data_IF_990044629246
#
_entry.id   IF_990044629246
#
_cell.length_a   1.000
_cell.length_b   1.000
_cell.length_c   1.000
_cell.angle_alpha   90.00
_cell.angle_beta   90.00
_cell.angle_gamma   90.00
#
_symmetry.space_group_name_H-M   'P 1'
#
loop_
_entity.id
_entity.type
_entity.pdbx_description
1 polymer ?
#
# COMPACT_ATOMS: atom_id res chain seq x y z
N UNK A 1 -18.75 -5.54 11.53
CA UNK A 1 -18.01 -4.98 9.99
C UNK A 1 -16.88 -5.86 9.40
N UNK A 2 -15.95 -6.45 9.98
CA UNK A 2 -14.61 -7.21 9.34
C UNK A 2 -15.19 -8.68 8.47
N UNK A 3 -16.50 -9.23 9.19
CA UNK A 3 -17.03 -9.76 8.21
C UNK A 3 -17.66 -9.41 6.78
N UNK A 4 -18.15 -8.66 6.88
CA UNK A 4 -18.49 -7.47 5.69
C UNK A 4 -17.51 -7.34 4.74
N UNK A 5 -16.24 -7.06 5.05
CA UNK A 5 -15.29 -6.58 4.62
C UNK A 5 -14.46 -8.03 3.81
N UNK A 6 -14.41 -9.43 4.56
CA UNK A 6 -14.15 -10.18 4.08
C UNK A 6 -15.25 -10.64 3.12
N UNK A 7 -16.47 -11.04 3.04
CA UNK A 7 -17.35 -11.30 2.34
C UNK A 7 -16.95 -10.50 0.76
N UNK A 8 -16.35 -9.28 0.94
CA UNK A 8 -16.05 -8.29 -0.20
C UNK A 8 -14.68 -8.21 -1.14
N UNK A 9 -14.56 -8.85 -0.38
CA UNK A 9 -12.82 -9.22 -0.89
C UNK A 9 -12.77 -10.63 -0.97
N UNK A 10 -13.11 -11.48 0.23
CA UNK A 10 -12.85 -13.33 -0.63
C UNK A 10 -12.95 -13.98 -2.12
N UNK A 11 -12.97 -13.39 -2.83
CA UNK A 11 -13.15 -13.85 -4.16
C UNK A 11 -12.57 -12.61 -5.16
N UNK A 12 -11.38 -12.89 -5.40
CA UNK A 12 -10.70 -12.26 -6.29
C UNK A 12 -11.40 -12.00 -6.93
N UNK A 13 -11.44 -10.85 -7.94
CA UNK A 13 -12.18 -10.07 -8.85
C UNK A 13 -11.91 -10.87 -10.03
N UNK A 14 -13.08 -10.89 -10.98
CA UNK A 14 -13.48 -12.09 -12.64
C UNK A 14 -11.90 -11.85 -13.21
N UNK A 15 -11.23 -12.85 -13.90
CA UNK A 15 -10.08 -12.38 -15.04
C UNK A 15 -10.36 -11.20 -15.74
N UNK A 16 -11.39 -11.35 -16.14
CA UNK A 16 -11.76 -9.90 -17.49
C UNK A 16 -11.72 -8.85 -16.48
N UNK A 17 -11.95 -8.12 -15.64
CA UNK A 17 -12.45 -7.35 -14.75
C UNK A 17 -10.74 -7.36 -13.77
N UNK A 18 -9.78 -8.14 -14.12
CA UNK A 18 -7.92 -7.83 -13.75
C UNK A 18 -7.92 -7.19 -14.61
N UNK A 19 -8.54 -5.92 -15.39
CA UNK A 19 -7.38 -4.71 -16.26
C UNK A 19 -6.85 -4.11 -15.50
N UNK A 20 -5.31 -4.62 -15.40
CA UNK A 20 -4.43 -3.33 -14.34
C UNK A 20 -4.18 -2.56 -15.72
N UNK A 21 -4.51 -1.03 -15.11
CA UNK A 21 -3.93 0.25 -15.92
C UNK A 21 -2.17 -0.48 -15.92
N UNK A 22 -2.23 -0.34 -17.39
CA UNK A 22 -0.66 -0.55 -17.84
C UNK A 22 -0.20 0.90 -17.66
N UNK A 23 1.06 0.70 -16.71
CA UNK A 23 1.80 1.94 -16.46
C UNK A 23 2.40 1.94 -17.26
N UNK A 24 2.19 3.95 -17.32
CA UNK A 24 2.61 4.67 -18.36
C UNK A 24 4.02 4.74 -19.04
N UNK A 25 4.46 4.79 -20.34
CA UNK A 25 5.73 4.75 -20.49
C UNK A 25 6.57 5.78 -19.74
N UNK A 26 8.10 5.25 -19.64
CA UNK A 26 8.92 6.43 -18.59
C UNK A 26 9.20 7.68 -19.43
N UNK A 27 9.46 7.49 -20.51
CA UNK A 27 9.54 9.03 -21.21
C UNK A 27 8.18 9.71 -21.37
N UNK A 28 7.15 9.72 -20.49
CA UNK A 28 5.87 10.45 -19.91
C UNK A 28 6.11 11.35 -19.04
N UNK A 29 6.46 10.70 -18.31
CA UNK A 29 6.82 11.59 -16.77
C UNK A 29 8.11 11.88 -16.89
N UNK A 30 8.33 13.36 -16.89
CA UNK A 30 10.10 13.80 -17.32
C UNK A 30 10.02 14.67 -16.06
N UNK A 31 8.99 15.01 -15.42
CA UNK A 31 9.69 16.27 -14.01
C UNK A 31 9.09 16.23 -13.38
N UNK A 32 10.17 15.84 -11.90
CA UNK A 32 10.12 15.96 -10.79
C UNK A 32 8.48 16.54 -10.09
N UNK A 33 8.66 17.81 -10.65
CA UNK A 33 7.51 18.92 -10.27
C UNK A 33 6.71 18.62 -10.75
N UNK A 34 6.00 17.90 -11.50
CA UNK A 34 4.33 17.43 -12.19
C UNK A 34 4.54 15.71 -10.49
N UNK A 35 5.17 15.65 -9.83
CA UNK A 35 4.61 14.70 -9.58
C UNK A 35 4.53 15.10 -8.03
N UNK A 36 4.73 16.16 -7.31
CA UNK A 36 4.37 17.26 -6.14
C UNK A 36 3.18 16.97 -5.37
N UNK A 37 1.90 17.00 -6.73
CA UNK A 37 0.48 16.91 -6.34
C UNK A 37 -0.22 15.24 -6.62
N UNK A 38 0.79 14.30 -6.66
CA UNK A 38 0.17 12.87 -6.93
C UNK A 38 -0.86 12.50 -5.82
N UNK A 39 -0.30 12.84 -4.33
CA UNK A 39 -0.64 12.05 -3.20
C UNK A 39 -1.77 12.68 -2.90
N UNK A 40 -2.04 14.21 -2.89
CA UNK A 40 -2.64 14.79 -2.73
C UNK A 40 -4.70 14.63 -3.63
N UNK A 41 -4.45 13.86 -4.28
CA UNK A 41 -5.07 12.86 -4.54
C UNK A 41 -6.12 12.06 -4.14
N UNK A 42 -5.17 11.52 -3.26
CA UNK A 42 -5.48 10.38 -2.26
C UNK A 42 -5.91 10.53 -1.02
N UNK A 43 -7.41 9.82 -0.73
CA UNK A 43 -7.82 10.01 0.55
C UNK A 43 -7.72 9.14 1.59
N UNK A 44 -6.71 9.51 2.64
CA UNK A 44 -6.92 8.33 4.02
C UNK A 44 -7.84 8.33 4.31
N UNK A 45 -8.51 7.26 5.11
CA UNK A 45 -8.98 7.07 6.31
C UNK A 45 -9.16 7.79 7.15
N UNK A 46 -10.15 8.07 7.63
CA UNK A 46 -10.67 8.92 8.71
C UNK A 46 -10.06 10.65 9.04
N UNK A 47 -9.94 10.85 7.67
CA UNK A 47 -9.48 12.15 7.07
C UNK A 47 -7.88 12.58 7.40
N UNK A 48 -6.96 11.34 7.48
CA UNK A 48 -5.76 11.49 7.99
C UNK A 48 -5.21 12.31 7.28
N UNK A 49 -4.03 13.30 7.34
CA UNK A 49 -3.01 13.86 6.42
C UNK A 49 -1.91 13.87 7.00
N UNK A 50 -1.12 13.15 5.67
CA UNK A 50 0.50 12.97 6.27
C UNK A 50 1.15 14.85 6.49
N UNK A 51 2.42 14.85 7.10
CA UNK A 51 2.97 15.51 7.17
C UNK A 51 4.22 16.43 5.53
N UNK A 52 3.92 17.21 5.75
CA UNK A 52 4.54 17.81 4.55
C UNK A 52 6.00 17.06 3.41
N UNK A 53 6.73 16.99 4.81
CA UNK A 53 7.94 16.12 4.63
C UNK A 53 7.76 14.38 4.32
N UNK A 54 6.66 13.70 4.78
CA UNK A 54 6.24 12.86 4.86
C UNK A 54 5.47 12.49 2.93
N UNK A 55 4.81 13.65 2.57
CA UNK A 55 4.43 13.73 1.35
C UNK A 55 5.19 13.74 0.35
N UNK A 56 6.26 14.86 0.83
CA UNK A 56 7.55 14.65 -0.57
C UNK A 56 8.06 13.19 -0.35
N UNK A 57 8.72 12.32 0.58
CA UNK A 57 9.13 10.88 0.75
C UNK A 57 8.05 10.23 -0.64
N UNK A 58 6.29 9.99 0.05
CA UNK A 58 5.70 9.23 -1.20
C UNK A 58 5.84 9.77 -2.39
N UNK A 59 6.15 11.09 -2.69
CA UNK A 59 6.01 11.43 -4.13
C UNK A 59 7.13 11.45 -4.89
N UNK A 60 8.28 11.02 -3.65
CA UNK A 60 9.61 10.51 -4.64
C UNK A 60 9.23 8.49 -4.54
N UNK A 61 8.74 7.97 -3.68
CA UNK A 61 7.99 6.76 -4.24
C UNK A 61 7.76 6.16 -5.45
N UNK A 62 6.60 7.49 -5.54
CA UNK A 62 5.61 7.33 -7.18
C UNK A 62 6.43 7.51 -7.82
N UNK A 63 7.42 8.67 -7.85
CA UNK A 63 8.20 8.86 -8.61
C UNK A 63 9.23 7.59 -9.35
N UNK A 64 9.58 7.11 -8.59
CA UNK A 64 10.80 5.75 -8.33
C UNK A 64 9.99 4.90 -9.41
N UNK A 65 8.76 4.42 -9.03
CA UNK A 65 7.39 3.74 -9.20
C UNK A 65 7.42 3.92 -10.21
N UNK A 66 7.23 4.94 -11.51
CA UNK A 66 6.87 5.41 -12.62
C UNK A 66 8.12 5.22 -13.44
N UNK A 67 9.32 5.48 -12.63
CA UNK A 67 10.77 5.51 -13.44
C UNK A 67 10.94 3.63 -13.76
N UNK A 68 10.40 2.80 -13.14
CA UNK A 68 10.67 1.61 -13.24
C UNK A 68 11.63 1.20 -12.01
N UNK A 69 12.12 1.66 -11.05
CA UNK A 69 13.14 1.67 -10.31
C UNK A 69 12.74 1.35 -9.18
N UNK A 70 13.42 -0.16 -8.20
CA UNK A 70 13.93 0.15 -6.62
C UNK A 70 13.84 1.45 -5.71
N UNK A 71 13.51 1.29 -4.46
CA UNK A 71 13.59 1.97 -3.85
C UNK A 71 14.04 2.33 -2.51
N UNK A 72 14.42 3.23 -1.79
CA UNK A 72 15.30 2.70 -0.56
C UNK A 72 15.06 4.37 0.51
N UNK A 73 14.21 3.89 1.37
CA UNK A 73 13.77 5.20 2.03
C UNK A 73 14.81 4.42 3.49
N UNK A 74 15.70 5.45 3.10
CA UNK A 74 16.91 5.87 4.23
C UNK A 74 16.98 7.10 5.50
N UNK A 75 15.41 7.74 5.27
CA UNK A 75 14.57 8.41 6.47
C UNK A 75 15.62 8.27 7.92
N UNK A 76 15.51 9.36 8.85
CA UNK A 76 16.15 9.33 10.06
C UNK A 76 14.97 8.01 10.77
N UNK A 77 15.01 7.66 11.83
CA UNK A 77 14.57 7.23 13.02
C UNK A 77 13.20 7.52 13.37
N UNK A 78 12.00 7.34 13.55
CA UNK A 78 10.97 8.08 14.11
C UNK A 78 10.30 8.98 12.58
N UNK A 79 10.68 8.95 11.93
CA UNK A 79 10.01 10.25 11.14
C UNK A 79 8.68 9.83 9.70
N UNK A 80 8.67 8.62 10.53
CA UNK A 80 7.63 7.76 9.96
C UNK A 80 7.67 6.89 8.62
N UNK A 81 8.46 6.25 8.52
CA UNK A 81 8.77 5.43 6.81
C UNK A 81 7.80 4.13 7.33
N UNK A 82 7.11 3.71 7.85
CA UNK A 82 6.02 3.16 7.68
C UNK A 82 4.72 3.51 7.03
N UNK A 83 4.25 4.72 7.80
CA UNK A 83 3.27 5.25 7.67
C UNK A 83 3.31 6.08 5.53
N UNK A 84 4.74 6.35 5.28
CA UNK A 84 5.27 6.60 4.13
C UNK A 84 5.08 5.19 3.10
N UNK A 85 5.31 4.31 3.47
CA UNK A 85 4.61 3.00 2.82
C UNK A 85 3.28 2.85 2.98
N UNK A 86 3.02 2.89 3.73
CA UNK A 86 1.46 2.42 3.63
C UNK A 86 0.49 3.44 2.77
N UNK A 87 1.49 5.13 2.95
CA UNK A 87 0.21 5.92 2.02
C UNK A 87 1.01 5.42 0.86
N UNK A 88 1.58 5.32 0.46
CA UNK A 88 2.47 4.71 -1.28
C UNK A 88 1.18 3.58 -1.75
N UNK A 89 1.46 2.52 -0.52
CA UNK A 89 0.17 1.35 -1.56
C UNK A 89 -1.12 2.10 -1.33
N UNK A 90 -1.30 2.71 -0.69
CA UNK A 90 -3.05 3.66 -0.80
C UNK A 90 -3.22 4.05 -1.64
N UNK A 91 -2.29 5.18 -2.12
CA UNK A 91 -2.04 5.58 -3.72
C UNK A 91 -2.29 4.73 -4.61
N UNK A 92 -1.45 3.16 -4.52
CA UNK A 92 -1.51 2.26 -5.77
C UNK A 92 -2.73 2.12 -5.55
N UNK A 93 -3.63 1.91 -4.63
CA UNK A 93 -4.81 0.96 -4.87
C UNK A 93 -5.87 1.98 -5.14
N UNK A 94 -6.20 3.05 -4.56
CA UNK A 94 -6.75 4.19 -5.01
C UNK A 94 -6.77 4.60 -6.84
N UNK A 95 -5.67 5.45 -6.90
CA UNK A 95 -5.41 6.36 -7.96
C UNK A 95 -4.83 5.81 -9.29
N UNK A 96 -4.34 4.37 -8.79
CA UNK A 96 -3.71 3.25 -10.25
C UNK A 96 -4.87 1.67 -10.31
N UNK A 97 -5.84 1.99 -9.48
CA UNK A 97 -6.57 0.95 -9.62
C UNK A 97 -6.03 -0.56 -9.40
N UNK A 98 -4.60 -0.34 -8.65
CA UNK A 98 -3.74 -1.66 -8.39
C UNK A 98 -4.23 -2.22 -6.94
N UNK A 99 -5.28 -2.86 -7.32
CA UNK A 99 -5.80 -4.35 -6.25
C UNK A 99 -5.07 -5.47 -6.21
N UNK A 100 -4.01 -5.17 -6.66
CA UNK A 100 -2.91 -6.42 -6.66
C UNK A 100 -2.58 -7.12 -4.97
N UNK A 101 -1.90 -8.04 -4.36
CA UNK A 101 -1.53 -8.62 -3.63
C UNK A 101 -0.17 -7.84 -3.16
N UNK A 102 -0.05 -6.72 -2.13
CA UNK A 102 0.93 -6.04 -1.65
C UNK A 102 1.88 -7.47 -0.78
N UNK A 103 3.14 -7.25 -0.71
CA UNK A 103 3.79 -8.01 0.34
C UNK A 103 4.66 -7.35 0.97
N UNK A 104 4.66 -6.86 2.40
CA UNK A 104 4.73 -6.32 3.15
C UNK A 104 5.70 -7.48 4.27
N UNK A 105 7.41 -7.13 4.17
CA UNK A 105 7.79 -8.16 5.36
C UNK A 105 9.07 -7.70 6.19
N UNK A 106 8.34 -7.83 7.19
CA UNK A 106 9.17 -7.13 8.52
C UNK A 106 9.60 -7.26 9.94
N UNK A 107 10.33 -7.29 10.41
CA UNK A 107 10.77 -8.42 11.42
C UNK A 107 9.19 -8.37 12.65
N UNK A 108 9.44 -10.03 13.15
CA UNK A 108 8.68 -10.40 13.99
C UNK A 108 7.98 -9.43 14.94
N UNK A 109 8.94 -8.17 15.57
CA UNK A 109 8.35 -7.51 16.64
C UNK A 109 7.75 -6.41 15.99
N UNK A 110 7.68 -5.95 14.79
CA UNK A 110 7.33 -5.02 14.31
C UNK A 110 5.82 -5.21 13.71
N UNK A 111 5.53 -6.40 13.12
CA UNK A 111 4.10 -6.99 12.30
C UNK A 111 2.99 -5.98 12.96
N UNK A 112 3.24 -6.30 14.19
CA UNK A 112 2.04 -5.52 15.31
C UNK A 112 1.53 -3.89 14.89
N UNK A 113 3.17 -3.66 14.83
CA UNK A 113 2.59 -1.79 14.66
C UNK A 113 2.18 -1.84 12.88
N UNK A 114 2.81 -2.41 12.12
CA UNK A 114 2.41 -2.45 10.54
C UNK A 114 1.19 -2.61 10.35
N UNK A 115 0.39 -3.31 11.11
CA UNK A 115 -0.83 -3.48 10.90
C UNK A 115 -1.63 -2.73 11.46
N UNK A 116 -1.45 -2.12 12.62
CA UNK A 116 -1.94 -0.98 13.31
C UNK A 116 -2.23 0.56 12.29
N UNK A 117 -0.75 0.64 11.48
CA UNK A 117 -0.70 1.84 10.63
C UNK A 117 -1.54 1.46 9.31
N UNK A 118 -1.69 0.08 8.85
CA UNK A 118 -2.78 -0.25 7.78
C UNK A 118 -3.78 0.15 7.98
N UNK A 119 -4.50 -0.59 9.29
CA UNK A 119 -5.94 -0.48 10.05
C UNK A 119 -6.96 1.03 10.43
N UNK A 120 -5.30 2.28 10.68
CA UNK A 120 -5.74 3.14 10.65
C UNK A 120 -5.35 4.22 9.48
N UNK A 121 -4.55 4.03 8.35
CA UNK A 121 -4.68 5.18 7.34
C UNK A 121 -5.46 4.46 6.26
N UNK A 122 -6.12 2.86 5.85
CA UNK A 122 -6.12 2.42 4.82
C UNK A 122 -7.48 1.92 4.89
N UNK A 123 -8.34 1.20 4.02
CA UNK A 123 -9.39 0.38 4.00
C UNK A 123 -8.93 -0.40 3.32
N UNK A 124 -7.74 -1.01 3.19
CA UNK A 124 -7.12 -2.10 2.71
C UNK A 124 -7.36 -3.23 3.62
N UNK A 125 -7.98 -4.69 3.30
CA UNK A 125 -7.53 -5.60 4.26
C UNK A 125 -6.18 -6.12 4.06
N UNK A 126 -5.35 -5.92 5.60
CA UNK A 126 -4.39 -6.27 5.88
C UNK A 126 -4.14 -7.40 6.69
N UNK A 127 -3.40 -9.08 5.68
CA UNK A 127 -3.75 -9.92 6.26
C UNK A 127 -2.05 -10.71 7.09
N UNK A 128 -2.41 -10.51 8.36
CA UNK A 128 -0.85 -11.08 9.17
C UNK A 128 -0.57 -12.19 8.50
N UNK A 129 0.34 -13.16 7.74
CA UNK A 129 0.61 -14.23 7.26
C UNK A 129 1.88 -14.94 8.98
N UNK A 130 1.42 -14.97 9.73
CA UNK A 130 2.42 -15.74 10.96
C UNK A 130 1.71 -15.98 11.96
N UNK A 131 2.88 -17.48 12.37
CA UNK A 131 1.76 -18.48 13.30
C UNK A 131 2.63 -19.73 13.17
N UNK A 132 2.11 -21.00 13.74
CA UNK A 132 2.25 -22.48 13.62
C UNK A 132 1.24 -22.99 12.46
N UNK A 133 2.02 -23.60 12.57
CA UNK A 133 1.24 -24.62 11.16
C UNK A 133 -0.04 -24.53 10.84
N UNK A 134 -0.70 -25.06 11.86
CA UNK A 134 -2.25 -24.66 11.84
C UNK A 134 -2.96 -23.84 12.04
N UNK A 135 -2.31 -23.16 12.41
CA UNK A 135 -2.73 -21.23 12.09
C UNK A 135 -2.54 -20.85 10.13
N UNK A 136 -1.58 -21.11 9.82
CA UNK A 136 -1.45 -21.18 8.37
C UNK A 136 -2.36 -21.72 7.41
N UNK A 137 -2.16 -22.88 8.07
CA UNK A 137 -3.17 -23.84 7.50
C UNK A 137 -5.07 -23.05 7.55
N UNK A 138 -5.08 -22.37 8.38
CA UNK A 138 -6.36 -21.72 8.65
C UNK A 138 -6.39 -20.48 7.38
N UNK A 139 -5.25 -19.62 8.01
CA UNK A 139 -4.88 -18.56 6.58
C UNK A 139 -5.56 -18.54 5.28
N UNK A 140 -4.63 -19.83 5.04
CA UNK A 140 -4.27 -20.93 3.36
C UNK A 140 -5.64 -21.17 3.20
N UNK A 141 -6.54 -21.69 3.69
CA UNK A 141 -7.75 -22.63 3.98
C UNK A 141 -9.02 -21.15 3.50
N UNK A 142 -8.87 -19.72 4.40
CA UNK A 142 -10.13 -18.66 4.71
C UNK A 142 -9.81 -17.39 3.72
N UNK A 143 -8.54 -17.05 3.72
CA UNK A 143 -8.28 -15.69 3.03
C UNK A 143 -7.28 -16.07 2.06
N UNK A 144 -7.14 -16.77 0.97
CA UNK A 144 -6.37 -17.53 -0.06
C UNK A 144 -7.08 -18.55 -1.00
#
# INVERSE_FOLDING_TARGET
EKIAQHNKFSKPPPRDKRKREKRPPVERICREDEIKEYISECQFKDQNVLREYQKEGVNWLIFNWYQRRGSILADEMGLGKTVQAVGFLEWLFQCRNRTGPFLVVAPLSTIPHWLREFEAWTNLNAIVFHGNQDSREILINHEF
#
